data_IF_431555568088
#
_entry.id   IF_431555568088
#
_cell.length_a   1.000
_cell.length_b   1.000
_cell.length_c   1.000
_cell.angle_alpha   90.00
_cell.angle_beta   90.00
_cell.angle_gamma   90.00
#
_symmetry.space_group_name_H-M   'P 1'
#
loop_
_entity.id
_entity.type
_entity.pdbx_description
1 polymer ?
#
# COMPACT_ATOMS: atom_id res chain seq x y z
N UNK A 1 20.05 4.19 16.23
CA UNK A 1 19.87 6.03 16.14
C UNK A 1 17.85 5.44 15.88
N UNK A 2 17.25 6.46 16.37
CA UNK A 2 16.11 6.34 16.30
C UNK A 2 15.56 7.04 15.17
N UNK A 3 14.90 6.75 14.49
CA UNK A 3 13.99 7.85 13.36
C UNK A 3 12.69 7.89 13.37
N UNK A 4 12.41 9.33 13.14
CA UNK A 4 10.28 9.23 13.15
C UNK A 4 9.84 9.93 11.76
N UNK A 5 8.96 8.83 11.26
CA UNK A 5 8.70 9.15 10.21
C UNK A 5 7.23 9.98 10.05
N UNK A 6 6.66 10.56 9.64
CA UNK A 6 5.42 11.50 9.51
C UNK A 6 4.65 11.03 8.39
N UNK A 7 3.40 10.58 8.18
CA UNK A 7 2.51 10.74 6.95
C UNK A 7 1.24 11.46 6.92
N UNK A 8 0.98 12.31 6.75
CA UNK A 8 -0.31 12.78 6.50
C UNK A 8 -0.76 12.74 5.18
N UNK A 9 -1.25 11.54 5.14
CA UNK A 9 -1.99 11.53 3.43
C UNK A 9 -3.37 11.17 3.63
N UNK A 10 -4.22 11.29 2.68
CA UNK A 10 -5.53 11.44 2.22
C UNK A 10 -6.79 10.61 3.42
N UNK A 11 -6.50 9.83 3.44
CA UNK A 11 -7.40 8.92 4.90
C UNK A 11 -6.96 8.63 6.66
N UNK A 12 -5.24 8.74 6.13
CA UNK A 12 -5.12 9.13 7.92
C UNK A 12 -3.92 9.50 8.40
N UNK A 13 -3.71 9.53 9.68
CA UNK A 13 -2.79 10.64 9.82
C UNK A 13 -1.84 9.74 10.37
N UNK A 14 -0.56 9.42 10.16
CA UNK A 14 0.20 8.34 10.74
C UNK A 14 1.72 8.98 11.28
N UNK A 15 1.77 8.21 12.63
CA UNK A 15 3.31 8.14 12.95
C UNK A 15 3.99 7.03 13.15
N UNK A 16 5.41 6.86 13.02
CA UNK A 16 6.11 6.05 13.42
C UNK A 16 7.64 6.02 13.81
N UNK A 17 8.16 4.94 14.95
CA UNK A 17 9.49 5.24 15.50
C UNK A 17 10.32 4.11 14.65
N UNK A 18 11.52 4.24 14.02
CA UNK A 18 11.92 2.83 13.64
C UNK A 18 13.50 2.93 14.58
N UNK A 19 14.04 1.73 14.94
CA UNK A 19 15.32 2.06 15.17
C UNK A 19 16.39 1.18 14.21
N UNK A 20 17.16 1.90 14.17
CA UNK A 20 18.14 1.39 12.57
C UNK A 20 19.32 0.63 13.14
N UNK A 21 19.54 0.13 14.73
CA UNK A 21 20.62 -0.83 15.39
C UNK A 21 19.68 -2.09 15.27
N UNK A 22 18.23 -2.09 15.60
CA UNK A 22 18.21 -3.12 16.10
C UNK A 22 17.40 -3.43 14.60
N UNK A 23 17.17 -2.83 13.66
CA UNK A 23 16.72 -2.85 12.46
C UNK A 23 14.79 -3.05 12.07
N UNK A 24 14.49 -2.75 13.45
CA UNK A 24 12.88 -3.11 13.65
C UNK A 24 11.94 -1.67 14.38
N UNK A 25 10.73 -1.23 13.96
CA UNK A 25 9.89 -0.88 13.82
C UNK A 25 9.72 -0.71 15.22
N UNK A 26 10.04 0.34 16.41
CA UNK A 26 9.96 0.53 17.49
C UNK A 26 8.38 0.39 18.20
N UNK A 27 7.56 1.51 17.82
CA UNK A 27 6.02 1.70 17.54
C UNK A 27 5.91 2.53 16.56
N UNK A 28 4.34 2.24 16.20
CA UNK A 28 3.62 3.24 15.50
C UNK A 28 2.19 3.49 15.91
N UNK A 29 1.56 4.48 15.22
CA UNK A 29 0.40 4.74 15.86
C UNK A 29 -0.47 5.58 14.51
N UNK A 30 -1.53 5.69 14.32
CA UNK A 30 -2.46 6.06 13.28
C UNK A 30 -3.91 6.40 13.91
N UNK A 31 -4.32 7.12 13.24
CA UNK A 31 -6.08 7.73 13.68
C UNK A 31 -6.50 7.92 11.83
N UNK A 32 -7.41 7.58 11.95
CA UNK A 32 -8.59 7.43 10.38
C UNK A 32 -8.73 8.82 10.46
N UNK A 33 -8.56 9.97 8.93
CA UNK A 33 -9.63 10.95 9.43
C UNK A 33 -11.12 10.52 9.26
N UNK A 34 -12.33 11.17 10.13
CA UNK A 34 -13.67 10.88 9.94
C UNK A 34 -13.92 11.29 8.28
N UNK A 35 -14.97 10.50 7.74
CA UNK A 35 -15.35 10.16 6.24
C UNK A 35 -16.86 9.88 7.19
N UNK A 36 -17.59 11.45 6.24
CA UNK A 36 -18.90 11.17 6.57
C UNK A 36 -19.62 9.83 5.59
N UNK A 37 -20.51 9.37 6.11
CA UNK A 37 -21.52 8.11 5.65
C UNK A 37 -22.05 9.41 4.56
N UNK A 38 -21.85 8.24 3.15
CA UNK A 38 -22.37 8.42 2.09
C UNK A 38 -21.22 9.04 1.16
N UNK A 39 -20.51 9.92 1.52
CA UNK A 39 -19.41 10.51 0.66
C UNK A 39 -18.20 9.46 0.55
N UNK A 40 -17.50 9.83 -0.90
CA UNK A 40 -16.68 8.56 -1.28
C UNK A 40 -15.19 9.20 -1.12
N UNK A 41 -15.14 10.23 -0.09
CA UNK A 41 -13.59 10.94 0.36
C UNK A 41 -13.89 12.45 1.09
N UNK A 42 -13.12 12.95 1.15
CA UNK A 42 -12.34 14.41 2.07
C UNK A 42 -12.15 15.68 1.29
N UNK A 43 -12.65 16.80 1.75
CA UNK A 43 -12.43 17.46 0.76
C UNK A 43 -10.83 17.75 1.47
N UNK A 44 -10.12 18.08 1.02
CA UNK A 44 -8.24 18.35 1.23
C UNK A 44 -8.34 19.68 2.37
N UNK A 45 -9.24 20.75 2.19
CA UNK A 45 -9.40 21.70 3.82
C UNK A 45 -9.50 20.82 4.93
N UNK A 46 -10.46 19.69 4.66
CA UNK A 46 -10.95 18.96 5.84
C UNK A 46 -10.22 18.09 6.50
N UNK A 47 -9.29 17.33 5.43
CA UNK A 47 -8.58 16.31 5.72
C UNK A 47 -7.22 17.79 6.50
N UNK A 48 -6.92 18.26 5.87
CA UNK A 48 -5.85 19.10 6.59
C UNK A 48 -6.10 19.71 8.27
N UNK A 49 -7.36 19.71 8.09
CA UNK A 49 -8.16 20.12 9.32
C UNK A 49 -7.66 18.91 10.64
N UNK A 50 -8.29 18.04 10.23
CA UNK A 50 -8.36 16.49 10.36
C UNK A 50 -6.81 16.06 11.01
N UNK A 51 -5.65 15.96 10.38
CA UNK A 51 -4.83 16.14 10.21
C UNK A 51 -3.94 16.95 11.35
N UNK A 52 -4.40 18.43 11.24
CA UNK A 52 -3.41 18.98 12.31
C UNK A 52 -3.93 18.86 13.58
N UNK A 53 -5.57 18.60 13.85
CA UNK A 53 -6.06 18.70 15.28
C UNK A 53 -5.65 17.09 15.58
N UNK A 54 -5.30 15.85 14.97
CA UNK A 54 -4.78 14.96 15.42
C UNK A 54 -3.22 14.49 15.83
N UNK A 55 -2.39 15.27 14.67
CA UNK A 55 -1.04 15.54 15.91
C UNK A 55 -0.89 15.70 16.76
N UNK A 56 -1.47 16.26 17.49
CA UNK A 56 -1.00 16.55 19.48
C UNK A 56 -1.30 14.74 19.96
N UNK A 57 -2.44 14.59 19.90
CA UNK A 57 -2.56 13.13 20.67
C UNK A 57 -1.86 12.18 19.85
N UNK A 58 -1.41 12.06 18.73
CA UNK A 58 -0.61 10.91 18.09
C UNK A 58 1.06 10.99 18.20
N UNK A 59 1.26 12.29 18.30
CA UNK A 59 2.41 12.56 18.93
C UNK A 59 2.81 12.23 20.72
N UNK A 60 1.77 12.28 21.72
CA UNK A 60 1.65 12.37 23.18
C UNK A 60 1.90 10.94 23.14
N UNK A 61 0.98 9.95 22.58
CA UNK A 61 0.82 8.65 22.29
C UNK A 61 2.19 8.22 21.52
N UNK A 62 2.75 8.68 20.77
CA UNK A 62 3.84 7.93 20.48
C UNK A 62 5.13 8.07 21.48
N UNK A 63 5.34 9.62 22.04
CA UNK A 63 5.98 9.94 22.88
C UNK A 63 5.95 8.72 24.23
N UNK A 64 4.75 8.01 24.72
CA UNK A 64 4.70 7.30 26.03
C UNK A 64 4.82 5.71 25.24
N UNK A 65 5.30 5.37 24.31
CA UNK A 65 6.43 4.29 23.55
C UNK A 65 7.36 4.25 23.13
N UNK A 66 8.05 5.55 23.00
CA UNK A 66 9.40 6.06 22.10
C UNK A 66 9.86 7.15 23.25
N UNK A 67 11.52 6.80 23.58
CA UNK A 67 11.66 8.39 23.94
C UNK A 67 11.97 9.02 22.49
N UNK A 68 11.34 10.13 22.51
CA UNK A 68 11.14 10.84 21.13
C UNK A 68 13.12 12.06 21.43
N UNK A 69 13.55 11.72 22.82
CA UNK A 69 14.74 12.78 22.73
C UNK A 69 15.90 12.13 22.12
N UNK A 70 15.54 10.72 22.09
CA UNK A 70 16.75 10.05 21.03
C UNK A 70 16.16 10.10 19.59
N UNK A 71 15.13 10.84 19.33
CA UNK A 71 15.07 10.90 17.64
C UNK A 71 16.23 12.03 16.97
N UNK A 72 16.93 10.94 16.17
CA UNK A 72 18.15 11.61 15.44
C UNK A 72 18.07 11.70 14.40
N UNK A 73 16.79 11.86 13.02
CA UNK A 73 16.31 12.52 12.06
C UNK A 73 14.60 12.28 12.07
N UNK A 74 13.94 12.93 11.45
CA UNK A 74 12.88 13.22 11.24
C UNK A 74 12.79 12.72 9.15
N UNK A 75 11.59 11.57 9.01
CA UNK A 75 10.83 11.88 7.78
C UNK A 75 9.30 12.66 7.26
N UNK A 76 9.21 12.83 6.27
CA UNK A 76 7.77 13.27 6.21
C UNK A 76 7.31 13.04 4.80
N UNK A 77 6.45 12.53 4.36
CA UNK A 77 5.71 12.51 3.26
C UNK A 77 5.32 13.81 3.11
N UNK A 78 5.74 14.61 1.86
CA UNK A 78 5.89 15.82 1.30
C UNK A 78 4.83 15.96 0.26
N UNK A 79 4.69 15.07 -0.52
CA UNK A 79 3.74 14.93 -1.59
C UNK A 79 2.97 13.46 -1.74
N UNK A 80 1.97 13.56 -3.10
CA UNK A 80 1.54 11.44 -3.18
C UNK A 80 2.50 11.03 -3.74
N UNK A 81 3.12 11.33 -4.83
CA UNK A 81 3.89 10.51 -5.94
C UNK A 81 5.25 11.78 -6.24
N UNK A 82 6.36 10.88 -6.37
CA UNK A 82 7.77 11.13 -6.96
C UNK A 82 7.76 11.77 -8.02
N UNK A 83 6.84 12.41 -8.72
CA UNK A 83 6.37 12.97 -10.21
C UNK A 83 6.17 14.51 -9.88
N UNK A 84 6.62 15.83 -10.79
CA UNK A 84 6.58 17.08 -10.63
C UNK A 84 4.50 17.47 -10.83
N UNK A 85 4.62 18.41 -10.21
CA UNK A 85 2.99 18.70 -10.23
C UNK A 85 1.90 17.73 -9.04
N UNK A 86 2.63 16.89 -8.45
CA UNK A 86 2.02 15.94 -7.42
C UNK A 86 2.13 16.87 -5.92
N UNK A 87 0.79 17.37 -5.61
CA UNK A 87 0.83 18.09 -4.63
C UNK A 87 -0.70 17.65 -4.14
N UNK A 88 -0.97 17.82 -2.41
CA UNK A 88 -2.04 17.63 -2.33
C UNK A 88 -1.98 18.38 -0.76
N UNK A 89 -2.86 19.64 -0.16
CA UNK A 89 -2.70 20.67 1.13
C UNK A 89 -2.67 19.45 2.14
N UNK A 90 -3.13 18.29 2.25
CA UNK A 90 -3.16 17.56 3.55
C UNK A 90 -2.05 17.69 3.77
N UNK A 91 -0.56 17.51 2.60
CA UNK A 91 0.33 17.02 3.44
C UNK A 91 0.97 17.68 4.05
N UNK A 92 0.96 18.97 4.10
CA UNK A 92 1.03 20.44 4.65
C UNK A 92 1.38 20.17 6.22
N UNK A 93 -0.08 18.98 6.71
CA UNK A 93 0.22 19.33 8.07
C UNK A 93 1.14 18.58 9.01
N UNK A 94 1.69 17.78 8.13
CA UNK A 94 2.94 16.89 9.01
C UNK A 94 3.84 17.19 8.10
N UNK A 95 3.86 18.10 7.21
CA UNK A 95 5.67 18.56 6.72
C UNK A 95 5.44 20.04 7.69
N UNK A 96 4.64 20.45 8.01
CA UNK A 96 4.89 21.40 9.56
C UNK A 96 5.10 20.97 10.58
N UNK A 97 4.34 19.96 11.28
CA UNK A 97 4.75 19.11 12.67
C UNK A 97 6.33 18.53 12.33
N UNK A 98 6.80 17.83 11.28
CA UNK A 98 7.91 17.58 10.86
C UNK A 98 9.18 18.31 11.41
N UNK A 99 8.72 19.80 10.68
CA UNK A 99 9.98 20.62 10.08
C UNK A 99 10.10 21.21 11.88
N UNK A 100 9.08 21.75 12.82
CA UNK A 100 9.23 21.88 13.56
C UNK A 100 9.27 20.83 14.79
N UNK A 101 9.50 19.91 15.06
CA UNK A 101 10.33 19.02 15.33
C UNK A 101 11.70 18.61 15.51
N UNK A 102 11.97 18.78 13.62
CA UNK A 102 12.92 18.73 13.14
C UNK A 102 14.14 20.01 13.68
N UNK A 103 13.60 21.16 13.51
CA UNK A 103 14.18 22.51 13.89
C UNK A 103 14.70 22.74 15.13
N UNK A 104 13.28 22.74 15.97
CA UNK A 104 13.38 22.81 17.40
C UNK A 104 14.33 21.60 17.68
N UNK A 105 14.81 20.39 17.33
CA UNK A 105 16.28 19.91 17.95
C UNK A 105 17.24 19.84 17.31
N UNK A 106 17.19 20.71 16.16
CA UNK A 106 18.71 21.00 15.43
C UNK A 106 19.16 19.51 14.69
N UNK A 107 17.63 18.50 14.14
CA UNK A 107 18.55 17.19 13.53
C UNK A 107 18.18 17.15 12.25
N UNK A 108 18.52 16.24 11.17
CA UNK A 108 17.96 16.19 9.85
C UNK A 108 16.42 15.99 9.62
N UNK A 109 15.67 16.72 8.49
CA UNK A 109 14.43 16.70 8.03
C UNK A 109 14.51 16.19 6.16
N UNK A 110 13.85 14.63 6.39
CA UNK A 110 13.99 14.20 5.11
C UNK A 110 13.00 14.27 4.92
N UNK A 111 12.53 15.07 3.47
CA UNK A 111 11.31 15.01 2.41
C UNK A 111 11.06 13.64 1.31
N UNK A 112 10.07 13.03 1.88
CA UNK A 112 9.55 11.70 0.58
C UNK A 112 8.31 11.68 0.01
N UNK A 113 7.93 11.16 -0.31
CA UNK A 113 6.50 10.73 -0.77
C UNK A 113 5.89 9.85 0.05
N UNK A 114 4.60 10.06 -0.07
CA UNK A 114 3.62 8.86 0.51
C UNK A 114 4.05 7.69 0.08
N UNK A 115 4.03 7.26 -1.65
CA UNK A 115 4.15 6.26 -2.74
C UNK A 115 6.23 6.04 -1.91
N UNK A 116 6.69 6.85 -1.94
CA UNK A 116 8.19 6.30 -1.39
C UNK A 116 8.01 5.29 -0.10
N UNK A 117 7.20 6.16 1.08
CA UNK A 117 6.55 5.23 2.17
C UNK A 117 6.24 4.03 1.95
N UNK A 118 4.89 3.93 1.40
CA UNK A 118 4.26 2.44 0.75
C UNK A 118 5.52 1.82 0.34
N UNK A 119 6.38 1.53 -0.20
CA UNK A 119 7.29 0.83 -1.28
C UNK A 119 8.04 0.83 0.06
N UNK A 120 8.58 1.37 0.55
CA UNK A 120 9.71 1.25 1.49
C UNK A 120 9.20 0.44 3.15
N UNK A 121 7.66 0.39 3.29
CA UNK A 121 6.92 -0.54 4.14
C UNK A 121 7.17 -1.81 3.30
N UNK A 122 6.60 -1.30 2.12
CA UNK A 122 6.42 -3.46 1.57
C UNK A 122 7.38 -4.10 1.90
N UNK A 123 8.83 -3.40 1.14
CA UNK A 123 10.03 -3.90 1.36
C UNK A 123 10.49 -4.57 2.63
N UNK A 124 10.40 -3.77 3.50
CA UNK A 124 10.69 -3.93 4.88
C UNK A 124 10.28 -4.95 5.29
N UNK A 125 8.61 -5.21 4.99
CA UNK A 125 7.91 -6.07 5.73
C UNK A 125 8.14 -7.83 5.13
N UNK A 126 9.01 -7.41 4.05
CA UNK A 126 9.09 -9.04 3.22
C UNK A 126 9.93 -9.66 4.23
N UNK A 127 10.93 -9.12 4.95
CA UNK A 127 11.85 -9.56 5.54
C UNK A 127 13.60 -9.40 4.65
N UNK A 128 13.41 -9.11 3.67
CA UNK A 128 14.29 -9.41 2.28
C UNK A 128 15.16 -7.79 2.81
N UNK A 129 16.05 -7.72 3.21
CA UNK A 129 16.84 -6.29 3.66
C UNK A 129 17.53 -5.79 1.49
N UNK A 130 17.88 -6.63 1.69
CA UNK A 130 18.71 -6.26 0.05
C UNK A 130 17.76 -6.20 -1.11
N UNK A 131 16.40 -5.49 -0.43
CA UNK A 131 15.48 -5.46 -1.61
C UNK A 131 15.40 -4.17 -2.03
N UNK A 132 16.11 -3.13 -0.88
CA UNK A 132 16.68 -1.83 -0.71
C UNK A 132 17.72 -1.87 -1.91
N UNK A 133 18.24 -2.50 -2.16
CA UNK A 133 19.78 -2.18 -2.38
C UNK A 133 19.83 -2.65 -4.46
N UNK A 134 18.51 -2.98 -4.77
CA UNK A 134 18.47 -3.69 -6.45
C UNK A 134 16.91 -3.25 -6.84
N UNK A 135 16.94 -3.25 -7.99
CA UNK A 135 15.68 -3.84 -8.65
C UNK A 135 14.87 -4.46 -8.18
N UNK A 136 13.52 -4.05 -8.28
CA UNK A 136 12.16 -5.04 -8.16
C UNK A 136 11.29 -4.79 -8.50
N UNK A 137 10.56 -5.64 -8.99
CA UNK A 137 9.11 -4.97 -9.50
C UNK A 137 7.86 -5.35 -8.00
N UNK A 138 7.09 -4.13 -7.72
CA UNK A 138 5.99 -3.89 -7.02
C UNK A 138 4.89 -3.80 -7.85
N UNK A 139 4.02 -4.78 -7.01
CA UNK A 139 2.22 -4.35 -7.37
C UNK A 139 1.74 -3.61 -6.16
N UNK A 140 1.35 -2.35 -6.17
CA UNK A 140 -0.12 -1.97 -5.55
C UNK A 140 -1.13 -2.27 -5.58
N UNK A 141 -1.84 -2.88 -4.79
CA UNK A 141 -3.14 -3.11 -5.56
C UNK A 141 -4.25 -2.95 -4.11
N UNK A 142 -5.00 -1.83 -4.98
CA UNK A 142 -6.18 -1.74 -3.61
C UNK A 142 -7.19 -0.97 -4.06
N UNK A 143 -8.16 -0.88 -3.19
CA UNK A 143 -9.50 -0.17 -3.70
C UNK A 143 -8.95 1.67 -4.51
N UNK A 144 -7.71 1.95 -4.35
CA UNK A 144 -7.29 3.23 -5.06
C UNK A 144 -6.38 3.15 -6.73
N UNK A 145 -6.09 2.38 -6.18
CA UNK A 145 -4.48 1.74 -7.23
C UNK A 145 -4.53 0.34 -7.60
N UNK A 146 -3.73 -0.12 -9.11
CA UNK A 146 -3.40 -1.38 -9.49
C UNK A 146 -2.21 -1.09 -10.26
N UNK A 147 -1.28 -1.07 -9.56
CA UNK A 147 -0.50 -0.49 -10.23
C UNK A 147 0.82 -1.49 -10.43
N UNK A 148 1.57 -1.37 -11.43
CA UNK A 148 2.66 -2.25 -11.36
C UNK A 148 3.91 -1.27 -11.79
N UNK A 149 4.61 -1.16 -10.71
CA UNK A 149 5.90 -0.44 -10.66
C UNK A 149 7.39 -1.12 -10.38
N UNK A 150 8.17 -0.57 -11.51
CA UNK A 150 9.82 -0.68 -11.12
C UNK A 150 10.15 -0.14 -10.24
N UNK A 151 11.23 -0.59 -9.25
CA UNK A 151 11.40 -0.19 -7.71
C UNK A 151 12.92 0.23 -8.21
N UNK A 152 13.86 0.79 -7.81
CA UNK A 152 15.00 0.94 -7.56
C UNK A 152 15.33 1.25 -5.98
N UNK A 153 15.40 0.17 -4.70
CA UNK A 153 14.86 0.61 -3.23
C UNK A 153 13.14 0.86 -3.42
N UNK A 154 13.51 1.82 -2.68
CA UNK A 154 12.09 2.51 -2.72
C UNK A 154 12.22 4.08 -3.04
N UNK A 155 13.54 4.27 -3.47
CA UNK A 155 13.31 5.74 -3.75
C UNK A 155 13.77 6.35 -5.31
N UNK A 156 13.99 5.40 -6.16
CA UNK A 156 13.19 5.34 -7.32
C UNK A 156 12.39 4.66 -8.11
N UNK A 157 11.02 5.11 -8.43
CA UNK A 157 10.13 4.37 -8.47
C UNK A 157 9.71 5.18 -9.80
N UNK A 158 9.38 4.03 -10.77
CA UNK A 158 9.11 4.24 -12.40
C UNK A 158 7.63 3.27 -12.56
N UNK A 159 6.54 3.69 -12.65
CA UNK A 159 5.32 3.66 -13.35
C UNK A 159 5.52 2.34 -14.92
N UNK A 160 5.46 0.73 -14.44
CA UNK A 160 5.52 0.16 -15.95
C UNK A 160 3.98 -0.37 -16.04
N UNK A 161 3.01 0.20 -15.67
CA UNK A 161 1.48 -0.61 -15.58
C UNK A 161 0.58 -0.24 -14.85
N UNK A 162 -0.63 -0.28 -15.44
CA UNK A 162 -2.10 -0.18 -14.52
C UNK A 162 -2.97 -0.70 -14.67
N UNK A 163 -4.38 -0.42 -13.96
CA UNK A 163 -5.20 -0.15 -14.61
C UNK A 163 -5.69 0.65 -15.60
N UNK A 164 -6.41 0.39 -16.61
CA UNK A 164 -6.78 1.59 -17.50
C UNK A 164 -8.60 1.77 -17.07
N UNK A 165 -8.91 1.39 -16.25
CA UNK A 165 -10.69 1.79 -16.04
C UNK A 165 -10.88 1.62 -14.58
N UNK A 166 -10.95 0.21 -13.93
CA UNK A 166 -11.39 -0.06 -12.66
C UNK A 166 -10.44 -0.98 -11.92
N UNK A 167 -10.07 -0.34 -10.50
CA UNK A 167 -9.18 -0.92 -9.48
C UNK A 167 -9.26 -2.02 -9.22
N UNK A 168 -8.46 -3.02 -8.84
CA UNK A 168 -8.91 -4.35 -8.66
C UNK A 168 -9.53 -4.07 -7.19
N UNK A 169 -9.52 -3.73 -6.49
CA UNK A 169 -10.45 -3.49 -5.10
C UNK A 169 -11.49 -2.95 -5.21
N UNK A 170 -11.74 -2.10 -6.24
CA UNK A 170 -12.92 -1.39 -6.38
C UNK A 170 -13.99 -2.27 -6.84
N UNK A 171 -13.35 -3.29 -8.03
CA UNK A 171 -14.05 -4.43 -8.49
C UNK A 171 -14.64 -5.58 -7.62
N UNK A 172 -13.88 -5.78 -6.30
CA UNK A 172 -14.46 -6.51 -5.26
C UNK A 172 -15.00 -5.88 -4.47
N UNK A 173 -14.82 -4.51 -4.05
CA UNK A 173 -16.04 -4.06 -3.34
C UNK A 173 -17.25 -4.03 -3.92
N UNK A 174 -17.63 -3.11 -4.91
CA UNK A 174 -18.38 -3.37 -5.80
C UNK A 174 -19.29 -4.99 -5.58
N UNK A 175 -18.52 -5.76 -6.08
CA UNK A 175 -18.86 -7.23 -6.27
C UNK A 175 -19.72 -7.28 -4.38
N UNK A 176 -18.92 -7.22 -3.02
CA UNK A 176 -19.28 -7.21 -1.85
C UNK A 176 -20.64 -6.28 -1.81
N UNK A 177 -20.65 -4.61 -2.16
CA UNK A 177 -21.85 -4.25 -2.40
C UNK A 177 -22.89 -4.75 -2.63
N UNK A 178 -22.90 -5.33 -3.85
CA UNK A 178 -23.82 -5.59 -4.86
C UNK A 178 -24.51 -6.75 -3.81
N UNK A 179 -24.05 -7.78 -3.14
CA UNK A 179 -24.34 -9.11 -2.42
C UNK A 179 -24.33 -8.64 -0.84
N UNK A 180 -24.85 -7.27 -0.70
CA UNK A 180 -25.16 -6.58 0.66
C UNK A 180 -24.29 -6.35 1.64
N UNK A 181 -22.95 -6.54 1.85
CA UNK A 181 -21.94 -6.54 2.68
C UNK A 181 -21.54 -5.05 2.82
N UNK A 182 -21.47 -4.61 4.08
CA UNK A 182 -20.68 -3.50 4.24
C UNK A 182 -19.22 -3.29 3.69
N UNK A 183 -18.87 -1.86 3.06
CA UNK A 183 -17.72 -1.43 2.58
C UNK A 183 -16.96 -1.33 3.88
N UNK A 184 -15.42 -1.79 3.59
CA UNK A 184 -15.01 -1.91 2.75
C UNK A 184 -15.18 -3.56 2.56
N UNK A 185 -15.64 -4.17 1.51
CA UNK A 185 -16.32 -5.63 1.31
C UNK A 185 -15.33 -6.82 1.27
N UNK A 186 -14.42 -6.67 1.13
CA UNK A 186 -12.86 -7.44 0.34
C UNK A 186 -12.66 -8.59 1.16
N UNK A 187 -13.05 -8.46 2.95
CA UNK A 187 -13.07 -9.94 3.76
C UNK A 187 -14.13 -10.74 3.25
N UNK A 188 -15.42 -10.15 3.45
CA UNK A 188 -16.60 -10.89 2.69
C UNK A 188 -16.50 -11.45 1.77
N UNK A 189 -16.24 -11.21 0.85
CA UNK A 189 -15.75 -11.52 -0.81
C UNK A 189 -14.78 -12.82 -0.40
N UNK A 190 -13.99 -12.73 0.16
CA UNK A 190 -13.06 -13.87 0.55
C UNK A 190 -13.44 -15.16 1.60
N UNK A 191 -14.15 -14.94 2.35
CA UNK A 191 -14.72 -15.80 3.16
C UNK A 191 -15.76 -16.19 2.56
N UNK A 192 -16.81 -15.45 1.37
CA UNK A 192 -18.21 -15.99 0.60
C UNK A 192 -16.98 -16.73 -0.53
N UNK A 193 -16.29 -16.94 -1.05
CA UNK A 193 -15.27 -17.41 -2.11
C UNK A 193 -14.77 -18.79 -1.25
N UNK A 194 -14.52 -18.64 -0.02
CA UNK A 194 -13.43 -19.76 0.46
C UNK A 194 -14.55 -20.80 0.73
N UNK A 195 -15.96 -21.06 0.51
CA UNK A 195 -16.85 -21.72 0.77
C UNK A 195 -17.04 -22.24 -0.92
N UNK A 196 -16.53 -21.86 -2.03
CA UNK A 196 -16.75 -22.38 -3.27
C UNK A 196 -15.32 -23.26 -3.52
N UNK A 197 -16.33 -24.88 -3.77
CA UNK A 197 -14.99 -25.79 -4.14
C UNK A 197 -15.03 -25.97 -5.70
N UNK A 198 -15.71 -25.47 -6.65
CA UNK A 198 -15.93 -25.52 -7.88
C UNK A 198 -14.58 -24.83 -8.72
N UNK A 199 -14.57 -25.44 -10.27
CA UNK A 199 -12.97 -24.58 -10.58
C UNK A 199 -13.92 -23.37 -11.27
N UNK A 200 -12.49 -22.99 -11.70
CA UNK A 200 -13.40 -20.86 -12.03
C UNK A 200 -12.25 -21.24 -13.22
N UNK A 201 -12.60 -20.77 -14.02
CA UNK A 201 -11.88 -20.18 -15.45
C UNK A 201 -12.41 -18.66 -16.12
N UNK A 202 -10.96 -18.14 -15.48
CA UNK A 202 -10.96 -16.72 -15.10
C UNK A 202 -11.19 -16.24 -16.83
N UNK A 203 -11.43 -15.19 -17.00
CA UNK A 203 -11.51 -14.35 -18.29
C UNK A 203 -11.08 -12.97 -18.37
N UNK A 204 -9.76 -12.46 -18.32
CA UNK A 204 -9.16 -11.27 -18.01
C UNK A 204 -8.99 -10.60 -19.51
N UNK A 205 -8.62 -8.91 -19.05
CA UNK A 205 -8.42 -8.52 -20.12
C UNK A 205 -7.11 -7.91 -19.41
N UNK A 206 -6.11 -8.21 -20.54
CA UNK A 206 -4.77 -7.96 -20.01
C UNK A 206 -3.49 -7.74 -21.31
N UNK A 207 -2.99 -6.85 -21.77
CA UNK A 207 -1.96 -5.83 -22.65
C UNK A 207 -1.31 -5.67 -22.26
N UNK A 208 0.00 -6.35 -22.18
CA UNK A 208 1.42 -6.67 -21.58
C UNK A 208 1.23 -6.27 -20.18
N UNK A 209 2.12 -4.81 -19.73
CA UNK A 209 1.71 -4.77 -18.20
C UNK A 209 0.57 -4.20 -17.89
N UNK A 210 -0.68 -3.64 -18.55
CA UNK A 210 -1.72 -2.72 -18.57
C UNK A 210 -2.91 -3.95 -18.09
N UNK A 211 -3.40 -3.84 -17.76
CA UNK A 211 -5.01 -4.28 -17.66
C UNK A 211 -6.33 -3.43 -17.78
N UNK A 212 -7.51 -4.37 -18.05
CA UNK A 212 -9.13 -3.98 -17.77
C UNK A 212 -9.51 -4.58 -16.99
N UNK A 213 -10.27 -4.16 -15.70
CA UNK A 213 -11.16 -4.55 -14.90
C UNK A 213 -12.73 -4.39 -15.08
N UNK A 214 -13.24 -3.07 -15.47
CA UNK A 214 -14.35 -3.07 -15.87
C UNK A 214 -15.26 -4.18 -16.45
N UNK A 215 -14.30 -5.17 -17.99
CA UNK A 215 -15.41 -6.64 -18.07
C UNK A 215 -15.47 -6.95 -16.74
N UNK A 216 -14.56 -7.71 -16.01
CA UNK A 216 -15.15 -8.19 -14.76
C UNK A 216 -16.34 -7.68 -13.98
N UNK A 217 -16.26 -6.84 -13.88
CA UNK A 217 -17.89 -5.86 -13.45
C UNK A 217 -19.21 -6.42 -14.03
N UNK A 218 -19.09 -6.47 -15.26
CA UNK A 218 -19.98 -7.03 -16.24
C UNK A 218 -20.40 -8.58 -16.22
N UNK A 219 -19.13 -9.13 -16.30
CA UNK A 219 -19.20 -10.39 -15.88
C UNK A 219 -19.62 -11.35 -14.85
N UNK A 220 -19.62 -10.93 -13.45
CA UNK A 220 -19.98 -11.02 -11.95
C UNK A 220 -21.45 -10.97 -12.30
N UNK A 221 -21.65 -9.59 -12.82
CA UNK A 221 -22.98 -9.18 -13.19
C UNK A 221 -24.10 -10.02 -13.75
N UNK A 222 -23.46 -10.31 -14.26
CA UNK A 222 -24.40 -11.71 -15.21
C UNK A 222 -24.07 -12.98 -14.82
N UNK A 223 -23.23 -13.45 -14.19
CA UNK A 223 -23.45 -14.56 -13.29
C UNK A 223 -24.14 -14.45 -12.28
N UNK A 224 -24.30 -13.25 -11.33
CA UNK A 224 -25.14 -13.24 -10.46
C UNK A 224 -26.66 -13.08 -11.19
N UNK A 225 -27.53 -12.73 -12.36
CA UNK A 225 -28.44 -12.99 -13.04
C UNK A 225 -28.95 -13.98 -13.25
N UNK A 226 -27.85 -14.84 -13.94
CA UNK A 226 -28.08 -16.33 -14.27
C UNK A 226 -28.50 -17.39 -12.86
N UNK A 227 -28.20 -16.90 -11.58
CA UNK A 227 -28.78 -17.05 -10.78
C UNK A 227 -27.37 -18.35 -10.23
N UNK A 228 -26.25 -17.51 -10.14
CA UNK A 228 -25.28 -18.40 -9.86
C UNK A 228 -24.87 -18.35 -8.41
N UNK A 229 -24.32 -19.66 -7.73
CA UNK A 229 -24.07 -19.18 -6.62
C UNK A 229 -23.55 -17.62 -5.81
N UNK A 230 -23.49 -17.31 -4.77
CA UNK A 230 -22.86 -15.94 -4.41
C UNK A 230 -21.00 -16.37 -4.46
N UNK A 231 -21.04 -17.83 -3.56
CA UNK A 231 -19.72 -18.05 -3.43
C UNK A 231 -18.75 -18.41 -4.48
N UNK A 232 -19.49 -19.16 -5.81
CA UNK A 232 -18.87 -19.40 -6.68
C UNK A 232 -18.37 -17.58 -7.74
N UNK A 233 -19.68 -17.07 -7.25
CA UNK A 233 -19.42 -15.51 -7.99
C UNK A 233 -18.14 -14.50 -6.85
N UNK A 234 -17.80 -15.09 -5.81
CA UNK A 234 -16.83 -14.23 -5.02
C UNK A 234 -15.48 -15.17 -5.49
N UNK A 235 -15.73 -16.53 -5.50
CA UNK A 235 -14.35 -16.82 -6.23
C UNK A 235 -14.20 -16.51 -7.58
N UNK A 236 -14.81 -16.79 -8.49
CA UNK A 236 -14.76 -15.83 -9.88
C UNK A 236 -13.80 -14.57 -9.75
N UNK A 237 -14.16 -13.83 -9.28
CA UNK A 237 -14.05 -12.40 -8.82
C UNK A 237 -12.53 -12.49 -8.66
N UNK A 238 -12.16 -12.86 -7.42
CA UNK A 238 -11.05 -13.14 -6.64
C UNK A 238 -9.79 -13.81 -7.65
N UNK A 239 -10.10 -14.72 -8.49
CA UNK A 239 -9.43 -15.77 -9.81
C UNK A 239 -9.34 -14.63 -10.32
N UNK A 240 -10.17 -14.00 -11.19
CA UNK A 240 -9.66 -12.96 -12.14
C UNK A 240 -9.05 -12.04 -12.47
N UNK A 241 -8.93 -11.34 -10.36
CA UNK A 241 -8.08 -10.93 -10.30
C UNK A 241 -6.49 -10.93 -10.24
N UNK A 242 -6.09 -12.24 -9.54
CA UNK A 242 -5.35 -13.47 -9.11
C UNK A 242 -4.69 -13.48 -10.40
N UNK A 243 -5.44 -13.68 -11.46
CA UNK A 243 -4.79 -14.32 -13.20
C UNK A 243 -4.31 -12.60 -13.66
N UNK A 244 -5.19 -11.63 -13.58
CA UNK A 244 -4.64 -10.51 -14.40
C UNK A 244 -3.39 -9.63 -13.94
N UNK A 245 -3.09 -10.13 -12.18
CA UNK A 245 -2.20 -9.80 -11.51
C UNK A 245 -1.10 -10.59 -12.10
N UNK A 246 -0.86 -12.07 -12.23
CA UNK A 246 -0.40 -13.14 -12.61
C UNK A 246 0.07 -12.39 -14.17
N UNK A 247 -0.34 -12.12 -15.21
CA UNK A 247 -0.63 -12.07 -16.43
C UNK A 247 0.60 -10.51 -16.61
N UNK A 248 0.09 -9.56 -15.71
CA UNK A 248 0.74 -7.95 -15.61
C UNK A 248 2.53 -8.62 -15.37
N UNK A 249 2.65 -9.46 -13.90
CA UNK A 249 3.66 -9.99 -13.84
C UNK A 249 4.46 -10.93 -14.44
N UNK A 250 3.95 -11.65 -15.67
CA UNK A 250 4.81 -12.41 -16.27
C UNK A 250 5.16 -12.06 -17.44
N UNK A 251 4.37 -10.68 -18.28
CA UNK A 251 4.96 -9.61 -19.02
C UNK A 251 5.54 -8.98 -18.87
N UNK A 252 6.17 -8.33 -17.41
CA UNK A 252 7.27 -7.39 -16.63
C UNK A 252 8.36 -8.64 -16.77
N UNK A 253 8.32 -9.86 -16.35
CA UNK A 253 9.85 -10.78 -16.13
C UNK A 253 10.09 -11.33 -17.38
N UNK A 254 9.05 -11.35 -18.76
CA UNK A 254 9.91 -11.55 -19.88
C UNK A 254 10.51 -10.47 -20.36
N UNK A 255 10.21 -8.86 -19.93
CA UNK A 255 11.15 -7.89 -20.56
C UNK A 255 12.56 -7.82 -19.20
N UNK A 256 11.97 -8.12 -18.09
CA UNK A 256 13.44 -8.28 -16.78
C UNK A 256 13.59 -9.46 -16.17
N UNK A 257 13.80 -10.37 -16.65
CA UNK A 257 14.05 -11.66 -16.14
C UNK A 257 14.69 -11.86 -14.46
N UNK A 258 14.24 -12.75 -13.85
CA UNK A 258 14.87 -12.66 -12.83
C UNK A 258 14.48 -11.59 -11.68
N UNK A 259 13.72 -10.73 -11.74
CA UNK A 259 13.35 -9.26 -10.67
C UNK A 259 12.82 -9.70 -9.93
N UNK A 260 12.80 -9.84 -8.63
CA UNK A 260 12.02 -9.87 -7.43
C UNK A 260 10.66 -9.43 -7.84
N UNK A 261 9.67 -10.17 -7.43
CA UNK A 261 8.48 -9.19 -7.46
C UNK A 261 7.92 -9.72 -5.74
N UNK A 262 7.24 -7.89 -5.88
CA UNK A 262 6.69 -8.11 -4.89
C UNK A 262 5.10 -7.28 -4.79
N UNK A 263 4.16 -8.09 -3.83
CA UNK A 263 3.04 -8.26 -3.75
C UNK A 263 2.42 -7.03 -2.85
N UNK A 264 1.62 -6.04 -3.36
CA UNK A 264 1.12 -5.03 -1.83
C UNK A 264 -0.06 -4.51 -2.20
N UNK A 265 -0.92 -4.07 -1.10
CA UNK A 265 -1.58 -3.44 -0.75
C UNK A 265 -3.35 -4.27 -0.29
N UNK A 266 -4.31 -3.70 0.02
CA UNK A 266 -5.66 -4.43 0.70
C UNK A 266 -5.93 -6.14 0.02
N UNK A 267 -5.94 -5.73 -1.38
CA UNK A 267 -6.56 -6.95 -2.42
C UNK A 267 -5.91 -8.15 -1.85
N UNK A 268 -4.03 -7.95 -1.76
CA UNK A 268 -3.15 -8.72 -1.73
C UNK A 268 -3.56 -9.77 -0.25
N UNK A 269 -4.26 -9.17 0.74
CA UNK A 269 -4.85 -9.64 1.98
C UNK A 269 -5.66 -11.08 1.63
N UNK A 270 -5.85 -11.38 0.37
CA UNK A 270 -6.65 -12.98 -0.36
C UNK A 270 -5.71 -13.94 -0.50
N UNK A 271 -6.44 -14.36 0.75
CA UNK A 271 -5.11 -16.09 0.78
C UNK A 271 -5.35 -17.01 -0.50
N UNK A 272 -6.75 -16.68 -1.18
CA UNK A 272 -7.25 -17.05 -2.84
C UNK A 272 -6.48 -16.48 -3.54
N UNK A 273 -6.04 -15.14 -3.56
CA UNK A 273 -5.38 -14.51 -4.40
C UNK A 273 -3.91 -14.90 -4.27
N UNK A 274 -3.17 -14.55 -2.69
CA UNK A 274 -2.07 -15.14 -3.00
C UNK A 274 -1.77 -16.87 -3.13
N UNK A 275 -2.60 -17.66 -3.44
CA UNK A 275 -2.46 -19.35 -3.20
C UNK A 275 -2.34 -18.95 -4.82
N UNK A 276 -3.21 -18.35 -5.88
CA UNK A 276 -3.41 -18.54 -7.04
C UNK A 276 -1.88 -18.25 -7.80
N UNK A 277 -1.34 -16.70 -7.40
CA UNK A 277 -0.28 -16.14 -7.93
C UNK A 277 0.79 -16.68 -7.46
N UNK A 278 1.37 -16.76 -6.17
CA UNK A 278 1.97 -17.71 -5.86
C UNK A 278 2.86 -19.05 -6.79
N UNK A 279 1.69 -19.97 -6.93
CA UNK A 279 2.00 -20.97 -7.79
C UNK A 279 2.27 -20.55 -9.48
N UNK A 280 2.08 -19.57 -9.88
CA UNK A 280 2.44 -19.04 -11.22
C UNK A 280 3.20 -17.76 -11.46
N UNK A 281 3.75 -17.16 -10.51
CA UNK A 281 4.76 -16.39 -10.66
C UNK A 281 6.02 -16.74 -9.38
N UNK A 282 6.77 -17.67 -9.81
CA UNK A 282 8.18 -17.79 -9.17
C UNK A 282 8.87 -16.65 -8.12
N UNK A 283 9.31 -17.09 -6.68
CA UNK A 283 9.70 -16.40 -6.28
C UNK A 283 8.73 -14.90 -6.18
N UNK A 284 7.58 -15.05 -6.10
CA UNK A 284 6.53 -14.10 -5.50
C UNK A 284 6.32 -13.40 -3.80
N UNK A 285 6.48 -12.48 -3.22
CA UNK A 285 6.70 -11.81 -1.75
C UNK A 285 5.54 -11.08 -2.06
N UNK A 286 4.53 -11.18 -0.50
CA UNK A 286 3.62 -10.77 -0.30
C UNK A 286 3.62 -9.97 1.14
N UNK A 287 2.91 -8.67 0.65
CA UNK A 287 3.26 -7.78 2.24
C UNK A 287 1.75 -8.17 3.01
N UNK A 288 2.54 -8.49 4.48
CA UNK A 288 1.68 -8.71 5.37
C UNK A 288 0.47 -7.46 5.14
N UNK A 289 -1.02 -7.74 5.83
CA UNK A 289 -2.02 -6.61 5.94
C UNK A 289 -1.72 -5.65 6.89
N UNK A 290 -1.15 -6.15 7.74
CA UNK A 290 -0.89 -4.88 8.69
C UNK A 290 0.40 -3.38 8.12
N UNK A 291 0.35 -3.85 7.23
CA UNK A 291 2.03 -3.01 6.21
C UNK A 291 1.40 -2.16 4.84
N UNK A 292 -0.08 -2.92 4.53
CA UNK A 292 -0.99 -2.75 3.46
C UNK A 292 -1.62 -1.52 3.54
N UNK A 293 -1.79 -0.90 4.72
CA UNK A 293 -2.51 0.36 4.62
C UNK A 293 -1.43 1.15 5.26
N UNK A 294 -2.24 2.69 4.91
CA UNK A 294 -1.54 4.18 5.35
C UNK A 294 -0.26 3.84 6.40
N UNK A 295 0.55 4.11 6.25
CA UNK A 295 1.40 4.01 7.38
C UNK A 295 2.94 5.13 7.33
N UNK A 296 3.71 5.27 8.42
CA UNK A 296 4.69 6.34 8.31
C UNK A 296 5.51 5.30 8.40
N UNK A 297 5.64 3.68 8.61
CA UNK A 297 6.80 3.27 8.33
C UNK A 297 7.89 3.53 7.85
N UNK A 298 7.25 3.36 6.42
CA UNK A 298 8.00 3.32 5.09
C UNK A 298 8.89 4.61 5.19
N UNK A 299 8.55 5.88 5.37
CA UNK A 299 9.10 7.33 5.91
C UNK A 299 9.92 7.06 6.85
N UNK A 300 9.75 6.29 8.37
CA UNK A 300 10.89 6.46 9.10
C UNK A 300 12.00 5.63 8.28
N UNK A 301 12.03 4.83 7.86
CA UNK A 301 13.13 3.61 7.07
C UNK A 301 13.57 4.63 6.09
N UNK A 302 13.11 5.79 5.26
CA UNK A 302 13.74 5.69 4.61
C UNK A 302 14.58 7.35 4.65
N UNK A 303 14.19 7.95 6.02
CA UNK A 303 15.03 8.86 7.06
C UNK A 303 16.44 8.40 7.25
N UNK A 304 15.92 6.93 7.96
CA UNK A 304 17.22 6.53 8.32
C UNK A 304 17.91 5.93 7.15
N UNK A 305 17.66 5.39 6.10
CA UNK A 305 17.99 5.67 4.79
C UNK A 305 19.19 6.42 4.18
N UNK A 306 19.28 7.65 4.46
CA UNK A 306 18.97 9.00 3.50
C UNK A 306 19.80 9.54 4.63
N UNK A 307 20.31 9.30 5.81
CA UNK A 307 21.68 9.55 7.22
C UNK A 307 22.49 8.44 6.62
N UNK A 308 22.44 7.40 5.82
CA UNK A 308 23.29 6.31 5.80
C UNK A 308 23.46 5.24 7.42
N UNK A 309 22.25 5.30 7.84
CA UNK A 309 21.97 5.16 9.61
C UNK A 309 21.89 3.56 9.33
N UNK A 310 21.04 2.56 8.36
CA UNK A 310 20.77 2.03 7.90
C UNK A 310 20.84 1.87 6.71
N UNK A 311 22.02 0.73 6.43
CA UNK A 311 22.54 -0.24 5.40
C UNK A 311 21.88 -1.64 5.38
N UNK A 312 21.63 -2.11 4.19
CA UNK A 312 21.64 -3.34 4.25
C UNK A 312 22.50 -3.96 3.85
N UNK A 313 23.76 -4.02 3.70
CA UNK A 313 24.69 -4.51 3.75
C UNK A 313 24.87 -5.63 4.65
N UNK A 314 24.86 -6.94 4.08
CA UNK A 314 24.86 -8.14 4.79
C UNK A 314 26.44 -8.24 5.81
N UNK A 315 26.35 -8.22 6.72
CA UNK A 315 27.38 -9.48 7.33
C UNK A 315 27.69 -10.24 6.61
#
# INVERSE_FOLDING_TARGET
>A
MLTLGIDTSNYATSLAVFDTNAGEVVCDCKKFLPVKEGQLGLRQSDALFHHTAALPDLLAELGAKADLTKVAAVGVSAKPRPVDGSYMPCFLAGVNAATAFARGKGIPLVHTTHQQGHIAAALFATGERGLFEQENLVFHVSGGTTDLLLCQGAERITPLGTSQDLYAGQAVDRLGVKLGYPFPAGVYVSEQAAQCTEKVHPKVSVKGVNCSLSGLENQYTKLLAEGKDPAYVCKYCLICVAETLTRMARAALEERPGLPVVFAGGVMSSDLIRTYVSARVPGARFVPGKFASDNAIGVSILAAREQGAWQTTSM
#
